data_IF_654209698166
#
_entry.id   IF_654209698166
#
_cell.length_a   1.000
_cell.length_b   1.000
_cell.length_c   1.000
_cell.angle_alpha   90.00
_cell.angle_beta   90.00
_cell.angle_gamma   90.00
#
_symmetry.space_group_name_H-M   'P 1'
#
loop_
_entity.id
_entity.type
_entity.pdbx_description
1 polymer ?
#
# COMPACT_ATOMS: atom_id res chain seq x y z
N UNK A 1 -2.98 3.84 -18.73
CA UNK A 1 -1.72 3.32 -17.63
C UNK A 1 -1.03 3.83 -17.03
N UNK A 2 -1.61 3.89 -15.10
CA UNK A 2 -1.39 4.78 -14.39
C UNK A 2 -0.18 4.03 -13.59
N UNK A 3 1.06 4.73 -13.61
CA UNK A 3 2.29 4.95 -12.38
C UNK A 3 2.06 5.06 -11.73
N UNK A 4 2.61 5.08 -10.26
CA UNK A 4 2.41 5.81 -9.01
C UNK A 4 4.11 5.31 -8.43
N UNK A 5 4.88 6.64 -8.03
CA UNK A 5 5.74 6.35 -7.15
C UNK A 5 5.95 6.74 -5.37
N UNK A 6 5.98 5.67 -4.76
CA UNK A 6 5.51 6.01 -3.25
C UNK A 6 6.76 6.81 -2.78
N UNK A 7 7.77 7.52 -2.29
CA UNK A 7 8.73 7.51 -1.21
C UNK A 7 8.30 7.31 -0.08
N UNK A 8 9.57 5.95 0.51
CA UNK A 8 8.76 5.21 1.71
C UNK A 8 10.54 5.63 2.30
N UNK A 9 10.29 6.71 3.82
CA UNK A 9 11.33 7.42 4.53
C UNK A 9 11.69 6.30 5.62
N UNK A 10 12.17 4.91 4.91
CA UNK A 10 13.01 4.08 5.48
C UNK A 10 11.77 2.34 5.34
N UNK A 11 12.24 1.18 6.14
CA UNK A 11 11.79 -0.39 6.04
C UNK A 11 11.48 -0.60 7.13
N UNK A 12 10.09 0.52 7.80
CA UNK A 12 9.60 0.04 8.97
C UNK A 12 7.83 0.16 8.24
N UNK A 13 7.47 -0.94 9.02
CA UNK A 13 6.19 -1.21 9.01
C UNK A 13 5.05 -0.08 9.12
N UNK A 14 5.28 1.10 9.93
CA UNK A 14 4.85 2.12 9.61
C UNK A 14 5.01 3.46 8.64
N UNK A 15 6.85 3.27 8.25
CA UNK A 15 6.83 3.91 6.75
C UNK A 15 6.45 3.70 5.66
N UNK A 16 6.15 2.68 5.66
CA UNK A 16 5.39 1.64 4.03
C UNK A 16 3.74 2.15 4.38
N UNK A 17 3.19 1.63 5.52
CA UNK A 17 1.65 2.06 5.74
C UNK A 17 1.32 3.54 5.55
N UNK A 18 2.60 4.38 5.88
CA UNK A 18 2.07 5.92 5.52
C UNK A 18 2.89 6.35 4.29
N UNK A 19 3.51 5.79 3.44
CA UNK A 19 4.03 6.28 2.02
C UNK A 19 3.21 5.35 1.45
N UNK A 20 2.82 4.17 1.35
CA UNK A 20 1.51 3.89 0.18
C UNK A 20 0.00 4.71 0.75
N UNK A 21 -0.14 4.60 2.23
CA UNK A 21 -1.58 5.45 2.30
C UNK A 21 -1.83 6.52 1.50
N UNK A 22 -0.52 7.73 2.16
CA UNK A 22 -0.37 9.10 1.11
C UNK A 22 -0.67 8.34 -0.71
N UNK A 23 0.24 7.82 -1.24
CA UNK A 23 -0.22 7.77 -2.15
C UNK A 23 -1.58 6.47 -3.27
N UNK A 24 -1.67 6.30 -2.25
CA UNK A 24 -3.19 5.13 -3.17
C UNK A 24 -4.07 6.66 -2.64
N UNK A 25 -4.58 7.18 -1.38
CA UNK A 25 -5.33 8.44 -1.55
C UNK A 25 -5.24 9.01 -2.75
N UNK A 26 -3.84 9.85 -3.27
CA UNK A 26 -4.04 10.54 -4.37
C UNK A 26 -4.92 9.58 -5.72
N UNK A 27 -4.99 8.42 -6.10
CA UNK A 27 -5.90 7.66 -7.17
C UNK A 27 -7.25 8.14 -6.76
N UNK A 28 -8.12 7.99 -7.52
CA UNK A 28 -9.58 7.63 -7.37
C UNK A 28 -9.76 6.79 -6.53
N UNK A 29 -10.90 6.62 -6.30
CA UNK A 29 -11.49 5.27 -4.95
C UNK A 29 -12.05 4.44 -6.30
N UNK A 30 -12.83 4.74 -6.95
CA UNK A 30 -13.01 3.75 -8.14
C UNK A 30 -11.86 3.28 -8.76
N UNK A 31 -10.60 3.39 -8.99
CA UNK A 31 -9.63 2.73 -10.12
C UNK A 31 -8.56 2.17 -8.49
N UNK A 32 -8.95 2.10 -6.96
CA UNK A 32 -7.96 1.70 -5.76
C UNK A 32 -9.05 0.18 -5.47
N UNK A 33 -8.79 -0.66 -6.39
CA UNK A 33 -9.81 -1.95 -5.89
C UNK A 33 -9.11 -2.71 -4.80
N UNK A 34 -7.57 -3.26 -5.87
CA UNK A 34 -6.51 -4.18 -5.00
C UNK A 34 -5.14 -3.88 -5.53
N UNK A 35 -4.64 -4.46 -4.72
CA UNK A 35 -3.13 -4.20 -4.49
C UNK A 35 -2.34 -5.36 -4.12
N UNK A 36 -1.15 -5.86 -5.19
CA UNK A 36 -0.53 -7.21 -5.09
C UNK A 36 1.09 -7.05 -5.11
N UNK A 37 1.02 -7.24 -3.54
CA UNK A 37 2.68 -7.20 -2.94
C UNK A 37 3.18 -8.15 -2.49
N UNK A 38 4.32 -8.22 -1.89
CA UNK A 38 5.14 -9.32 -1.11
C UNK A 38 5.16 -9.37 0.17
N UNK A 39 5.76 -9.94 1.00
CA UNK A 39 5.21 -10.62 2.51
C UNK A 39 5.99 -10.34 2.89
N UNK A 40 6.64 -8.91 2.75
CA UNK A 40 8.08 -7.99 3.09
C UNK A 40 7.61 -7.87 5.39
N UNK A 41 8.50 -8.17 5.81
CA UNK A 41 8.58 -7.26 7.12
C UNK A 41 7.98 -5.72 7.11
N UNK A 42 8.02 -4.85 6.40
CA UNK A 42 7.49 -3.67 6.24
C UNK A 42 5.43 -3.83 6.08
N UNK A 43 5.35 -5.11 5.63
CA UNK A 43 3.43 -5.32 5.35
C UNK A 43 3.22 -5.82 6.41
N UNK A 44 3.78 -5.84 7.73
CA UNK A 44 2.81 -6.09 8.76
C UNK A 44 2.22 -5.34 9.43
N UNK A 45 2.05 -4.04 8.92
CA UNK A 45 0.90 -3.13 9.20
C UNK A 45 -0.24 -2.81 7.74
N UNK A 46 0.05 -3.88 6.74
CA UNK A 46 -0.64 -3.83 5.84
C UNK A 46 -2.52 -3.51 6.08
N UNK A 47 -2.85 -4.06 7.07
CA UNK A 47 -4.34 -3.86 7.62
C UNK A 47 -4.87 -2.25 7.67
N UNK A 48 -4.03 -1.92 8.36
CA UNK A 48 -3.85 -0.36 8.93
C UNK A 48 -3.67 0.40 7.18
N UNK A 49 -3.42 0.01 5.92
CA UNK A 49 -3.51 0.19 4.47
C UNK A 49 -4.85 0.37 4.22
N UNK A 50 -5.09 -0.83 4.17
CA UNK A 50 -6.62 -0.91 3.44
C UNK A 50 -7.65 -0.13 4.30
N UNK A 51 -7.84 -0.04 5.53
CA UNK A 51 -8.85 0.48 6.53
C UNK A 51 -8.48 2.34 5.95
N UNK A 52 -7.28 3.01 5.69
CA UNK A 52 -6.72 3.94 5.52
C UNK A 52 -7.00 4.87 3.76
N UNK A 53 -7.01 3.41 3.07
CA UNK A 53 -7.29 3.86 1.48
C UNK A 53 -8.46 3.21 1.03
N UNK A 54 -9.02 2.52 1.75
CA UNK A 54 -9.77 1.62 0.82
C UNK A 54 -9.43 0.23 0.11
N UNK A 55 -8.18 0.15 -0.34
CA UNK A 55 -7.63 -0.79 -0.93
C UNK A 55 -7.40 -2.04 -0.75
N UNK A 56 -7.97 -3.28 -1.36
CA UNK A 56 -7.65 -4.45 -1.06
C UNK A 56 -6.16 -4.91 -1.10
N UNK A 57 -5.34 -5.21 -0.27
CA UNK A 57 -4.00 -5.72 -0.07
C UNK A 57 -3.73 -7.53 -0.24
N UNK A 58 -3.40 -7.87 -1.92
CA UNK A 58 -3.03 -9.89 -1.36
C UNK A 58 -1.97 -9.57 -1.40
N UNK A 59 -1.22 -10.46 -1.19
CA UNK A 59 0.21 -11.70 -0.55
C UNK A 59 0.46 -12.14 -1.97
N UNK A 60 1.22 -11.76 -2.95
CA UNK A 60 2.09 -12.52 -3.97
C UNK A 60 2.87 -13.78 -2.66
N UNK A 61 2.11 -14.92 -3.10
CA UNK A 61 3.24 -16.50 -2.42
C UNK A 61 3.82 -16.98 -3.61
N UNK A 62 5.18 -17.46 -3.06
CA UNK A 62 5.29 -18.14 -4.44
C UNK A 62 5.25 -19.72 -4.59
#
# INVERSE_FOLDING_TARGET
>A
RLVILAKVDGTTATAAAVGFSDKLNEVPRSLRLSMTYDQGKEMVKHAEITQKTGTAIYFADA
#
